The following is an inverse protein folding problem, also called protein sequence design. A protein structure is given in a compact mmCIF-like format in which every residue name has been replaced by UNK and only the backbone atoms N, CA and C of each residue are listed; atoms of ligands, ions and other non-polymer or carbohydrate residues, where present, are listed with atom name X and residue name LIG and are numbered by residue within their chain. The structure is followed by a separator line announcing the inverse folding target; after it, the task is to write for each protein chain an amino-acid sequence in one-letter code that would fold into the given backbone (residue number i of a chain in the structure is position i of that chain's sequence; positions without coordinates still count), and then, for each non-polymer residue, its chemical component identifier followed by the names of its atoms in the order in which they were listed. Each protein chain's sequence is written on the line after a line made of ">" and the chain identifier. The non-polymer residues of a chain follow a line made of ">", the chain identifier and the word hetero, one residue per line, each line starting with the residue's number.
data_IF_346478663009
#
_entry.id   IF_346478663009
#
_cell.length_a   1.000
_cell.length_b   1.000
_cell.length_c   1.000
_cell.angle_alpha   90.00
_cell.angle_beta   90.00
_cell.angle_gamma   90.00
#
_symmetry.space_group_name_H-M   'P 1'
#
loop_
_entity.id
_entity.type
_entity.pdbx_description
1 polymer ?
#
# COMPACT_ATOMS: atom_id res chain seq x y z
N UNK A 1 -3.60 -0.96 6.96
CA UNK A 1 -3.19 -1.72 6.00
C UNK A 1 -3.94 -3.72 5.63
N UNK A 2 -3.78 -4.26 6.61
CA UNK A 2 -4.07 -5.47 6.76
C UNK A 2 -5.46 -5.34 6.31
N UNK A 3 -6.41 -5.04 7.53
CA UNK A 3 -7.62 -4.54 7.90
C UNK A 3 -8.35 -4.26 6.38
N UNK A 4 -7.62 -2.84 5.63
CA UNK A 4 -7.83 -2.66 3.82
C UNK A 4 -7.96 -3.63 3.23
N UNK A 5 -7.26 -4.39 2.97
CA UNK A 5 -6.47 -5.22 2.06
C UNK A 5 -7.79 -6.76 2.45
N UNK A 6 -7.99 -6.87 4.04
CA UNK A 6 -8.95 -7.54 4.31
C UNK A 6 -10.46 -7.14 3.65
N UNK A 7 -11.07 -6.55 3.74
CA UNK A 7 -12.31 -5.45 3.18
C UNK A 7 -12.06 -5.27 2.09
N UNK A 8 -11.44 -4.82 1.33
CA UNK A 8 -11.59 -4.67 -0.16
C UNK A 8 -10.77 -5.40 -0.95
N UNK A 9 -9.76 -6.26 -0.84
CA UNK A 9 -9.38 -6.75 -1.63
C UNK A 9 -9.83 -7.94 -2.10
N UNK A 10 -9.43 -8.05 -3.65
CA UNK A 10 -10.13 -8.70 -4.75
C UNK A 10 -8.80 -8.69 -5.70
N UNK A 11 -9.85 -8.71 -7.04
CA UNK A 11 -8.82 -9.11 -8.53
C UNK A 11 -8.88 -7.68 -8.58
N UNK A 12 -9.59 -6.69 -8.19
CA UNK A 12 -10.22 -5.12 -8.62
C UNK A 12 -9.45 -4.47 -7.68
N UNK A 13 -8.87 -4.50 -6.49
CA UNK A 13 -8.15 -3.51 -5.69
C UNK A 13 -6.73 -4.83 -4.62
N UNK A 14 -5.99 -4.06 -4.67
CA UNK A 14 -4.70 -4.75 -3.96
C UNK A 14 -3.72 -4.06 -3.02
N UNK A 15 -3.21 -3.81 -1.98
CA UNK A 15 -2.98 -3.36 -0.86
C UNK A 15 -1.40 -4.02 -0.86
N UNK A 16 -0.36 -3.08 -2.27
CA UNK A 16 0.79 -3.70 -1.86
C UNK A 16 1.67 -2.70 -1.25
N UNK A 17 2.75 -3.69 -0.22
CA UNK A 17 3.39 -3.37 0.82
C UNK A 17 4.58 -3.43 -0.35
N UNK A 18 5.65 -2.27 -0.06
CA UNK A 18 7.16 -1.63 -0.24
C UNK A 18 8.06 -1.65 0.57
N UNK A 19 9.05 -2.47 0.80
CA UNK A 19 9.77 -2.06 2.06
C UNK A 19 10.81 -1.31 1.21
N UNK A 20 11.13 -0.60 1.87
CA UNK A 20 12.31 0.69 0.82
C UNK A 20 13.80 0.63 1.65
N UNK A 21 14.98 0.98 0.93
CA UNK A 21 16.37 1.12 1.53
C UNK A 21 16.64 0.06 1.95
N UNK A 22 18.00 -0.14 2.93
CA UNK A 22 17.95 -1.45 3.65
C UNK A 22 17.27 -2.25 4.29
N UNK A 23 16.24 -3.20 3.92
CA UNK A 23 15.49 -4.09 4.47
C UNK A 23 16.13 -5.63 3.82
N UNK A 24 16.04 -6.13 4.69
CA UNK A 24 16.78 -8.00 4.64
C UNK A 24 15.16 -8.91 3.98
N UNK A 25 15.12 -9.16 3.13
CA UNK A 25 13.93 -10.36 3.20
C UNK A 25 13.67 -11.12 5.04
N UNK A 26 14.20 -11.25 5.60
CA UNK A 26 14.46 -12.21 6.59
C UNK A 26 13.72 -10.94 7.74
N UNK A 27 13.87 -9.94 7.81
CA UNK A 27 13.67 -8.93 8.41
C UNK A 27 11.83 -8.45 8.51
N UNK A 28 11.59 -8.26 6.99
CA UNK A 28 10.25 -8.05 6.64
C UNK A 28 9.58 -9.31 6.90
N UNK A 29 9.96 -10.43 6.82
CA UNK A 29 8.92 -11.46 6.95
C UNK A 29 9.21 -11.65 8.70
N UNK A 30 10.02 -11.61 9.39
CA UNK A 30 10.28 -11.24 11.36
C UNK A 30 9.34 -10.59 11.44
N UNK A 31 9.10 -9.41 10.98
CA UNK A 31 7.99 -7.97 11.48
C UNK A 31 6.77 -8.30 11.26
N UNK A 32 6.39 -8.97 10.18
CA UNK A 32 5.12 -9.73 9.83
C UNK A 32 4.60 -10.79 10.51
N UNK A 33 5.58 -11.69 11.26
CA UNK A 33 5.49 -12.34 11.68
C UNK A 33 5.40 -11.84 13.23
N UNK A 34 5.99 -11.09 13.96
CA UNK A 34 5.78 -10.46 14.96
C UNK A 34 4.19 -9.89 15.03
N UNK A 35 3.83 -9.00 13.98
CA UNK A 35 2.80 -8.58 14.23
C UNK A 35 1.22 -9.50 13.53
N UNK A 36 1.73 -10.58 13.25
CA UNK A 36 0.55 -11.92 12.70
C UNK A 36 -0.15 -11.51 11.27
N UNK A 37 0.49 -10.43 11.00
CA UNK A 37 0.24 -9.99 9.58
C UNK A 37 0.52 -11.12 8.36
N UNK A 38 -0.71 -11.80 7.82
CA UNK A 38 -0.41 -13.12 6.46
C UNK A 38 -0.76 -11.86 5.18
N UNK A 39 -1.79 -11.34 4.85
CA UNK A 39 -2.91 -11.18 3.99
C UNK A 39 -1.83 -9.56 3.00
N UNK A 40 -0.83 -8.95 3.37
CA UNK A 40 -0.09 -7.84 2.60
C UNK A 40 0.85 -9.06 1.77
N UNK A 41 1.33 -8.13 0.74
CA UNK A 41 2.59 -8.80 -0.12
C UNK A 41 3.91 -8.07 0.52
N UNK A 42 4.98 -8.79 0.30
CA UNK A 42 6.38 -8.31 1.03
C UNK A 42 7.43 -7.91 0.52
N UNK A 43 7.06 -6.81 -0.68
CA UNK A 43 8.04 -6.74 -1.54
C UNK A 43 8.99 -5.40 -1.25
N UNK A 44 10.13 -5.75 -2.14
CA UNK A 44 11.26 -4.71 -1.42
C UNK A 44 11.92 -3.76 -2.37
N UNK A 45 12.75 -2.64 -1.97
CA UNK A 45 13.14 -1.64 -2.50
C UNK A 45 14.46 -1.61 -2.22
N UNK A 46 15.63 -2.37 -2.24
CA UNK A 46 16.72 -2.63 -0.85
C UNK A 46 17.39 -1.16 -1.35
N UNK A 47 17.46 -0.66 -2.92
CA UNK A 47 18.14 0.14 -3.33
C UNK A 47 17.31 1.58 -3.12
N UNK A 48 16.56 1.84 -3.27
CA UNK A 48 15.17 2.80 -2.95
C UNK A 48 14.90 3.33 -4.43
N UNK A 49 15.14 2.61 -5.67
CA UNK A 49 15.51 2.86 -6.88
C UNK A 49 13.76 3.02 -7.28
N UNK A 50 12.81 2.37 -7.14
CA UNK A 50 11.40 2.73 -7.18
C UNK A 50 11.22 3.68 -6.29
N UNK A 51 11.29 3.79 -4.73
CA UNK A 51 10.74 5.11 -4.27
C UNK A 51 11.26 6.08 -4.79
N UNK A 52 12.42 6.16 -5.34
CA UNK A 52 13.04 7.73 -6.04
C UNK A 52 12.34 7.87 -7.11
N UNK A 53 12.17 6.90 -8.08
CA UNK A 53 11.25 7.27 -9.38
C UNK A 53 9.60 7.15 -9.12
N UNK A 54 9.37 7.13 -8.10
CA UNK A 54 7.70 7.15 -7.89
C UNK A 54 8.07 8.70 -7.21
N UNK A 55 9.24 9.45 -7.01
CA UNK A 55 9.06 10.76 -6.23
C UNK A 55 9.00 10.89 -4.84
N UNK A 56 9.37 9.53 -4.28
CA UNK A 56 8.67 9.29 -2.64
C UNK A 56 9.46 10.14 -1.50
N UNK A 57 9.24 11.53 -1.21
CA UNK A 57 10.57 12.50 -0.44
C UNK A 57 10.23 12.14 1.12
N UNK A 58 9.85 11.06 1.62
CA UNK A 58 9.63 10.90 2.82
C UNK A 58 8.82 9.88 3.07
N UNK A 59 9.11 9.17 4.72
CA UNK A 59 8.29 7.78 4.96
C UNK A 59 7.12 8.18 6.39
N UNK A 60 6.09 7.35 6.01
CA UNK A 60 5.53 6.32 4.87
C UNK A 60 4.98 7.62 4.15
N UNK A 61 4.61 7.12 3.03
CA UNK A 61 3.72 7.20 2.12
C UNK A 61 3.52 6.26 1.29
N UNK A 62 2.39 6.24 1.23
CA UNK A 62 1.29 5.72 0.59
C UNK A 62 0.65 6.53 -0.66
N UNK A 63 0.81 6.14 -1.99
CA UNK A 63 0.12 6.33 -2.89
C UNK A 63 -1.18 5.27 -3.76
N UNK A 64 -1.69 6.22 -4.28
CA UNK A 64 -3.11 5.37 -4.77
C UNK A 64 -2.74 5.86 -6.51
N UNK A 65 -3.01 4.17 -7.13
CA UNK A 65 -2.64 3.83 -8.38
C UNK A 65 -4.18 3.50 -8.96
N UNK A 66 -4.19 3.96 -10.22
CA UNK A 66 -5.44 3.79 -10.79
C UNK A 66 -5.45 1.82 -11.59
N UNK A 67 -6.20 1.91 -12.17
CA UNK A 67 -6.68 0.73 -13.29
C UNK A 67 -5.44 0.65 -13.92
N UNK A 68 -5.71 2.07 -14.75
CA UNK A 68 -4.40 2.30 -15.99
C UNK A 68 -3.19 2.63 -15.45
N UNK A 69 -3.53 2.88 -14.48
CA UNK A 69 -1.46 2.91 -13.70
C UNK A 69 -1.17 4.21 -13.62
N UNK A 70 -1.94 5.15 -13.08
CA UNK A 70 -1.89 6.34 -12.98
C UNK A 70 -1.86 6.76 -11.13
N UNK A 71 -0.92 7.71 -11.10
CA UNK A 71 -1.18 7.67 -9.61
C UNK A 71 -2.18 8.96 -9.30
N UNK A 72 -3.85 8.76 -8.70
CA UNK A 72 -4.82 9.22 -8.26
C UNK A 72 -4.78 9.91 -7.32
N UNK A 73 -3.69 9.73 -6.46
CA UNK A 73 -3.57 10.22 -4.86
C UNK A 73 -2.31 10.09 -4.20
N UNK A 74 -2.07 10.69 -2.93
CA UNK A 74 -0.96 10.18 -2.21
C UNK A 74 -1.14 10.93 -1.21
N UNK A 75 -0.79 10.42 -0.19
CA UNK A 75 -0.30 10.40 1.30
C UNK A 75 1.58 10.38 1.83
N UNK A 76 1.73 11.86 1.86
CA UNK A 76 3.16 11.50 3.10
C UNK A 76 2.89 11.59 4.69
N UNK A 77 2.97 10.61 5.44
CA UNK A 77 3.34 10.07 6.78
C UNK A 77 1.82 9.08 7.08
N UNK A 78 1.66 9.05 8.22
CA UNK A 78 0.76 7.84 8.98
C UNK A 78 -0.84 8.19 8.63
N UNK A 79 -1.25 7.11 8.58
CA UNK A 79 -3.00 6.96 8.82
C UNK A 79 -3.13 5.67 9.21
N UNK A 80 -4.88 5.94 10.02
CA UNK A 80 -5.51 4.96 10.04
C UNK A 80 -6.31 4.32 8.69
N UNK A 81 -5.70 3.11 7.95
CA UNK A 81 -6.33 2.91 6.89
C UNK A 81 -7.44 1.67 6.73
N UNK A 82 -7.27 1.33 8.40
CA UNK A 82 -8.17 0.75 8.61
C UNK A 82 -9.25 1.04 9.20
N UNK A 83 -9.39 2.35 9.53
CA UNK A 83 -10.68 3.49 9.68
C UNK A 83 -12.28 3.05 9.26
N UNK A 84 -13.07 3.32 9.35
CA UNK A 84 -14.63 3.45 8.42
C UNK A 84 -14.62 4.43 7.17
N UNK A 85 -13.93 5.83 8.07
CA UNK A 85 -13.96 6.79 6.67
C UNK A 85 -13.00 6.06 5.42
N UNK A 86 -11.35 5.75 6.03
CA UNK A 86 -10.82 5.25 5.24
C UNK A 86 -11.07 4.07 3.96
N UNK A 87 -11.95 3.10 4.71
CA UNK A 87 -12.71 2.19 3.77
C UNK A 87 -13.80 2.65 2.62
N UNK A 88 -14.51 3.80 3.31
CA UNK A 88 -15.39 4.08 2.63
C UNK A 88 -14.81 4.74 1.59
N UNK A 89 -13.94 5.75 1.65
CA UNK A 89 -13.27 6.53 0.78
C UNK A 89 -12.47 5.32 -0.43
N UNK A 90 -11.50 4.35 -0.12
CA UNK A 90 -11.27 3.68 -0.98
C UNK A 90 -11.98 2.56 -1.58
N UNK A 91 -13.10 2.30 -1.10
CA UNK A 91 -14.43 1.61 -1.55
C UNK A 91 -15.04 2.48 -2.99
N UNK A 92 -15.40 3.79 -2.43
CA UNK A 92 -15.60 4.81 -4.05
C UNK A 92 -14.57 5.50 -4.43
N UNK A 93 -13.04 5.10 -4.81
CA UNK A 93 -12.16 5.41 -5.30
C UNK A 93 -12.30 4.21 -6.31
N UNK A 94 -12.36 3.29 -5.86
CA UNK A 94 -12.55 1.95 -6.65
C UNK A 94 -13.80 1.50 -7.13
N UNK A 95 -14.56 1.92 -6.99
CA UNK A 95 -15.87 1.76 -7.82
C UNK A 95 -15.41 2.84 -8.56
N UNK A 96 -15.17 3.99 -8.61
CA UNK A 96 -15.13 4.77 -10.12
C UNK A 96 -14.31 4.52 -10.51
N UNK A 97 -12.87 4.08 -10.22
CA UNK A 97 -11.99 3.56 -11.45
C UNK A 97 -12.29 2.41 -12.28
N UNK A 98 -13.30 1.84 -11.45
CA UNK A 98 -13.49 0.66 -12.89
C UNK A 98 -15.08 0.83 -13.46
N UNK A 99 -15.67 2.36 -13.35
CA UNK A 99 -16.83 3.08 -14.26
C UNK A 99 -16.11 3.32 -15.60
N UNK A 100 -14.91 3.77 -15.47
CA UNK A 100 -14.10 4.32 -16.99
C UNK A 100 -13.01 3.32 -17.25
#
# INVERSE_FOLDING_TARGET
>A
LSKLETELGDETFEVVTIATMRNSTKSIQSFFDKIDVQNLSKHNDPNGALSRSMGVLGLPTTLIISKSGKEIGRLLGDADWGSPDAIELMSAIKTADHQY
#
